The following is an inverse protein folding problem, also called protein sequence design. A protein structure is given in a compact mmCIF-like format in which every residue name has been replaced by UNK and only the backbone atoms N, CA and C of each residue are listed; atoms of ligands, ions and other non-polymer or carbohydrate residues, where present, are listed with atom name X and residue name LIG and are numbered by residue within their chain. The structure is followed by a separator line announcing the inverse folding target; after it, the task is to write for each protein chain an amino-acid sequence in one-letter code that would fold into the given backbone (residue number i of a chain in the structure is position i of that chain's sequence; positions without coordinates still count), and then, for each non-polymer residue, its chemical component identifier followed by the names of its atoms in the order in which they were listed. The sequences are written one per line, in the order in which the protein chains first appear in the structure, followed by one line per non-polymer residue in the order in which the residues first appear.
data_IF_428096692328
#
_entry.id   IF_428096692328
#
_cell.length_a   1.000
_cell.length_b   1.000
_cell.length_c   1.000
_cell.angle_alpha   90.00
_cell.angle_beta   90.00
_cell.angle_gamma   90.00
#
_symmetry.space_group_name_H-M   'P 1'
#
loop_
_entity.id
_entity.type
_entity.pdbx_description
1 polymer ?
#
# COMPACT_ATOMS: atom_id res chain seq x y z
N UNK A 1 -13.99 -24.53 10.11
CA UNK A 1 -13.91 -24.05 10.83
C UNK A 1 -12.52 -23.59 11.64
N UNK A 2 -11.82 -24.34 11.40
CA UNK A 2 -10.88 -23.69 11.64
C UNK A 2 -9.87 -22.53 10.22
N UNK A 3 -10.32 -23.26 9.13
CA UNK A 3 -9.79 -22.51 8.22
C UNK A 3 -10.74 -21.05 8.01
N UNK A 4 -11.67 -20.82 8.62
CA UNK A 4 -13.10 -19.92 8.94
C UNK A 4 -11.72 -18.44 10.08
N UNK A 5 -11.53 -19.56 10.93
CA UNK A 5 -10.88 -18.84 12.16
C UNK A 5 -9.41 -18.06 11.56
N UNK A 6 -9.06 -19.05 10.74
CA UNK A 6 -7.79 -18.31 10.07
C UNK A 6 -7.76 -17.42 9.21
N UNK A 7 -8.98 -17.31 8.02
CA UNK A 7 -9.05 -16.19 7.54
C UNK A 7 -9.75 -15.16 8.26
N UNK A 8 -10.41 -15.28 9.10
CA UNK A 8 -10.83 -14.04 10.23
C UNK A 8 -9.60 -13.07 10.90
N UNK A 9 -8.67 -14.06 10.62
CA UNK A 9 -7.35 -13.69 11.65
C UNK A 9 -6.09 -13.01 10.41
N UNK A 10 -6.95 -12.92 9.58
CA UNK A 10 -5.73 -12.30 8.41
C UNK A 10 -6.18 -11.28 8.03
N UNK A 11 -5.14 -9.76 7.98
CA UNK A 11 -5.50 -8.70 7.85
C UNK A 11 -4.09 -7.99 6.81
N UNK A 12 -4.63 -7.18 5.71
CA UNK A 12 -3.71 -6.04 5.23
C UNK A 12 -3.70 -4.42 5.86
N UNK A 13 -2.76 -3.79 6.11
CA UNK A 13 -2.60 -2.85 6.01
C UNK A 13 -1.84 -1.89 5.68
N UNK A 14 -2.08 -0.95 5.41
CA UNK A 14 -0.36 0.00 5.03
C UNK A 14 -0.36 1.24 5.65
N UNK A 15 0.56 1.88 5.49
CA UNK A 15 0.46 3.72 6.17
C UNK A 15 1.73 4.20 5.34
N UNK A 16 1.57 5.36 4.82
CA UNK A 16 2.43 6.32 4.13
C UNK A 16 2.76 7.49 4.54
N UNK A 17 4.37 7.29 4.90
CA UNK A 17 4.87 8.71 5.30
C UNK A 17 5.77 9.88 4.17
N UNK A 18 5.71 10.85 4.17
CA UNK A 18 6.32 11.51 3.41
C UNK A 18 7.80 11.96 3.99
N UNK A 19 8.82 11.12 3.86
CA UNK A 19 9.85 11.81 4.36
C UNK A 19 10.39 13.48 4.24
N UNK A 20 9.99 13.98 3.23
CA UNK A 20 10.15 15.30 3.04
C UNK A 20 9.96 15.94 3.93
N UNK A 21 8.58 15.94 4.24
CA UNK A 21 8.02 16.93 5.09
C UNK A 21 8.21 16.82 6.76
N UNK A 22 8.34 15.34 6.59
CA UNK A 22 8.09 14.50 8.20
C UNK A 22 7.18 14.11 8.61
N UNK A 23 5.57 14.09 7.76
CA UNK A 23 4.15 14.44 8.27
C UNK A 23 3.49 12.99 7.21
N UNK A 24 2.19 12.54 7.59
CA UNK A 24 1.64 10.95 7.50
C UNK A 24 1.08 11.80 5.65
N UNK A 25 1.46 10.76 4.62
CA UNK A 25 1.52 11.59 3.62
C UNK A 25 -0.87 11.25 3.09
N UNK A 26 -1.42 12.26 3.55
CA UNK A 26 -2.59 12.09 3.63
C UNK A 26 -2.91 12.33 1.98
N UNK A 27 -3.95 11.87 1.59
CA UNK A 27 -5.03 12.15 -0.17
C UNK A 27 -3.56 11.39 -1.31
N UNK A 28 -3.52 9.95 -0.61
CA UNK A 28 -2.54 9.60 -1.41
C UNK A 28 -3.39 8.28 -2.03
N UNK A 29 -3.35 7.95 -3.25
CA UNK A 29 -4.20 7.30 -3.64
C UNK A 29 -3.21 5.76 -3.49
N UNK A 30 -3.69 4.77 -3.49
CA UNK A 30 -3.30 3.48 -3.23
C UNK A 30 -4.18 2.34 -4.57
N UNK A 31 -3.21 1.67 -5.07
CA UNK A 31 -4.47 0.01 -5.74
C UNK A 31 -4.16 -0.94 -5.38
N UNK A 32 -4.50 -1.65 -4.79
CA UNK A 32 -4.28 -3.46 -4.70
C UNK A 32 -4.59 -4.32 -5.46
N UNK A 33 -3.74 -5.02 -6.11
CA UNK A 33 -3.88 -5.84 -7.06
C UNK A 33 -3.67 -6.89 -6.65
N UNK A 34 -4.70 -8.36 -6.96
CA UNK A 34 -3.77 -9.58 -6.74
C UNK A 34 -2.89 -10.60 -8.13
N UNK A 35 -1.70 -10.92 -8.00
CA UNK A 35 -1.17 -11.68 -8.80
C UNK A 35 -1.08 -12.62 -8.73
N UNK A 36 -1.63 -13.38 -10.00
CA UNK A 36 -1.55 -14.97 -10.15
C UNK A 36 -0.75 -15.21 -11.79
N UNK A 37 0.35 -15.73 -11.24
CA UNK A 37 1.44 -16.17 -12.63
C UNK A 37 1.59 -14.84 -13.03
N UNK A 38 1.44 -14.38 -14.20
CA UNK A 38 1.48 -13.18 -15.50
C UNK A 38 0.41 -12.26 -15.52
N UNK A 39 -0.74 -12.61 -14.04
CA UNK A 39 -1.96 -12.16 -14.46
C UNK A 39 -1.99 -11.17 -13.11
N UNK A 40 -2.34 -9.83 -13.54
CA UNK A 40 -2.44 -8.53 -12.60
C UNK A 40 -4.12 -8.17 -12.25
N UNK A 41 -4.52 -8.64 -11.40
CA UNK A 41 -6.13 -8.07 -11.13
C UNK A 41 -6.68 -7.24 -10.41
N UNK A 42 -6.86 -5.83 -10.50
CA UNK A 42 -7.56 -5.07 -9.44
C UNK A 42 -8.21 -5.73 -8.35
N UNK A 43 -7.99 -5.40 -6.98
CA UNK A 43 -8.95 -5.52 -6.24
C UNK A 43 -9.81 -4.68 -5.65
N UNK A 44 -8.81 -3.50 -5.52
CA UNK A 44 -9.90 -2.22 -4.70
C UNK A 44 -8.63 -0.70 -4.76
N UNK A 45 -9.65 0.26 -5.24
CA UNK A 45 -8.37 1.48 -4.67
C UNK A 45 -8.60 2.43 -3.88
N UNK A 46 -7.85 2.64 -3.04
CA UNK A 46 -8.19 3.25 -1.29
C UNK A 46 -7.75 4.78 -1.52
N UNK A 47 -8.20 5.76 -0.96
CA UNK A 47 -7.38 6.68 -0.74
C UNK A 47 -6.88 6.96 0.79
N UNK A 48 -5.47 7.44 0.83
CA UNK A 48 -5.22 7.76 2.31
C UNK A 48 -5.70 8.71 3.26
N UNK A 49 -6.28 8.36 4.43
CA UNK A 49 -6.54 9.50 5.36
C UNK A 49 -5.87 10.81 5.62
N UNK A 50 -6.11 11.12 6.78
CA UNK A 50 -5.11 12.82 7.56
C UNK A 50 -3.98 11.95 8.32
N UNK A 51 -4.20 10.89 8.93
CA UNK A 51 -3.07 9.76 9.44
C UNK A 51 -2.12 8.84 7.97
N UNK A 52 -2.46 9.31 7.31
CA UNK A 52 -1.49 8.54 6.20
C UNK A 52 -1.79 6.76 5.87
N UNK A 53 -3.05 6.18 6.52
CA UNK A 53 -3.55 5.13 6.45
C UNK A 53 -4.77 5.09 5.76
N UNK A 54 -5.44 4.16 5.72
CA UNK A 54 -6.48 3.41 5.57
C UNK A 54 -7.64 3.59 6.22
N UNK A 55 -8.84 3.86 5.79
CA UNK A 55 -9.99 4.18 7.04
C UNK A 55 -10.60 2.39 7.58
N UNK A 56 -9.93 1.64 6.46
CA UNK A 56 -10.22 0.17 7.20
C UNK A 56 -9.21 -0.24 6.56
N UNK A 57 -8.88 -2.06 7.01
CA UNK A 57 -7.78 -2.91 6.46
C UNK A 57 -8.17 -3.14 4.94
N UNK A 58 -7.00 -2.54 4.35
CA UNK A 58 -7.24 -3.31 2.59
C UNK A 58 -7.52 -4.70 2.47
N UNK A 59 -7.57 -5.50 3.10
CA UNK A 59 -8.29 -6.83 3.18
C UNK A 59 -8.32 -7.41 4.46
N UNK A 60 -9.58 -8.02 4.78
CA UNK A 60 -9.32 -8.10 6.73
C UNK A 60 -10.66 -9.87 6.31
N UNK A 61 -10.78 -10.46 7.07
CA UNK A 61 -12.42 -11.50 6.94
C UNK A 61 -12.01 -12.23 6.16
N UNK A 62 -13.42 -11.96 5.64
CA UNK A 62 -13.57 -13.27 4.07
C UNK A 62 -12.85 -12.92 2.56
N UNK A 63 -12.73 -11.11 2.61
CA UNK A 63 -11.92 -10.60 1.86
C UNK A 63 -10.50 -11.23 1.97
N UNK A 64 -9.44 -11.62 3.06
CA UNK A 64 -8.23 -12.37 3.30
C UNK A 64 -8.38 -13.51 2.59
N UNK A 65 -7.15 -13.63 1.81
CA UNK A 65 -6.52 -14.68 1.47
C UNK A 65 -5.22 -14.75 1.43
N UNK A 66 -4.36 -15.36 1.22
CA UNK A 66 -2.70 -15.93 1.24
C UNK A 66 -2.45 -15.82 -0.42
N UNK A 67 -1.47 -15.49 -0.71
CA UNK A 67 -0.99 -15.38 -1.94
C UNK A 67 -0.39 -13.84 -2.47
N UNK A 68 0.12 -14.23 -3.85
CA UNK A 68 0.93 -12.95 -4.29
C UNK A 68 0.14 -11.23 -4.34
N UNK A 69 0.69 -10.38 -3.78
CA UNK A 69 -0.13 -9.21 -4.47
C UNK A 69 1.30 -7.94 -4.63
N UNK A 70 0.26 -6.96 -5.54
CA UNK A 70 0.82 -5.73 -5.54
C UNK A 70 -0.05 -4.15 -4.98
N UNK A 71 1.04 -3.39 -4.07
CA UNK A 71 0.69 -2.41 -3.94
C UNK A 71 1.39 -1.39 -4.93
N UNK A 72 0.22 -0.71 -5.74
CA UNK A 72 0.80 0.72 -6.56
C UNK A 72 0.15 1.97 -5.67
N UNK A 73 1.42 2.75 -5.55
CA UNK A 73 1.26 3.78 -5.05
C UNK A 73 1.63 4.96 -5.56
N UNK A 74 0.42 5.84 -5.98
CA UNK A 74 0.54 6.96 -6.52
C UNK A 74 1.36 8.34 -6.01
N UNK A 75 2.71 7.78 -5.39
CA UNK A 75 3.82 8.80 -5.14
C UNK A 75 3.98 10.49 -5.99
N UNK A 76 3.73 10.52 -7.17
CA UNK A 76 4.23 11.69 -8.01
C UNK A 76 3.16 12.72 -7.84
N UNK A 77 2.06 12.07 -8.05
CA UNK A 77 0.86 13.04 -7.49
C UNK A 77 0.82 13.47 -6.50
N UNK A 78 1.13 12.52 -5.08
CA UNK A 78 0.33 13.58 -4.22
C UNK A 78 1.78 14.17 -3.63
N UNK A 79 2.45 13.79 -4.49
CA UNK A 79 4.09 14.60 -3.58
C UNK A 79 3.94 16.10 -4.64
N UNK A 80 3.53 16.04 -5.83
CA UNK A 80 2.98 17.32 -6.58
C UNK A 80 1.73 18.50 -6.02
N UNK A 81 1.19 17.39 -5.56
CA UNK A 81 -0.34 18.14 -4.02
C UNK A 81 0.11 18.67 -3.70
N UNK A 82 1.89 18.17 -2.94
CA UNK A 82 2.38 19.02 -1.49
C UNK A 82 3.22 20.09 -2.01
N UNK A 83 3.18 20.61 -3.02
CA UNK A 83 3.97 21.62 -3.61
C UNK A 83 5.39 21.06 -4.02
N UNK A 84 5.78 19.73 -4.19
CA UNK A 84 7.15 19.54 -4.87
C UNK A 84 7.20 20.03 -6.14
N UNK A 85 8.43 20.84 -6.39
CA UNK A 85 8.37 20.87 -7.79
C UNK A 85 8.96 19.65 -8.34
N UNK A 86 8.64 18.96 -9.48
CA UNK A 86 9.42 17.12 -10.03
C UNK A 86 9.10 17.95 -11.07
N UNK A 87 10.42 17.23 -11.72
CA UNK A 87 10.62 17.15 -12.94
C UNK A 87 9.59 16.68 -13.85
N UNK A 88 9.34 16.22 -14.97
CA UNK A 88 8.65 16.55 -16.01
C UNK A 88 9.26 15.04 -17.26
N UNK A 89 9.35 13.72 -16.72
CA UNK A 89 8.67 13.05 -15.86
C UNK A 89 9.24 12.88 -14.42
N UNK A 90 8.67 13.04 -13.26
CA UNK A 90 8.96 12.91 -12.47
C UNK A 90 10.14 11.35 -12.39
N UNK A 91 10.82 11.55 -11.09
CA UNK A 91 11.98 10.07 -10.90
C UNK A 91 11.24 8.91 -10.25
N UNK A 92 10.78 9.21 -9.37
CA UNK A 92 9.64 8.51 -8.87
C UNK A 92 7.97 9.14 -8.65
N UNK A 93 7.52 8.36 -9.47
CA UNK A 93 6.02 8.71 -9.64
C UNK A 93 5.13 7.85 -9.21
N UNK A 94 5.05 6.57 -9.90
CA UNK A 94 4.18 5.05 -9.68
C UNK A 94 5.20 4.55 -8.67
N UNK A 95 5.25 4.05 -7.32
CA UNK A 95 5.84 3.41 -6.63
C UNK A 95 5.21 1.96 -6.61
N UNK A 96 5.12 0.50 -7.18
CA UNK A 96 4.42 -0.66 -7.05
C UNK A 96 5.70 -1.61 -5.71
N UNK A 97 4.38 -1.88 -5.22
CA UNK A 97 5.67 -2.80 -3.92
C UNK A 97 5.00 -4.14 -4.23
N UNK A 98 5.69 -5.09 -5.00
CA UNK A 98 5.09 -6.84 -4.75
C UNK A 98 5.38 -7.64 -3.38
N UNK A 99 4.48 -8.13 -3.17
CA UNK A 99 4.74 -8.90 -1.97
C UNK A 99 3.82 -10.16 -1.68
N UNK A 100 4.01 -11.26 -0.69
CA UNK A 100 3.67 -12.50 -0.68
C UNK A 100 2.86 -11.99 0.91
N UNK A 101 1.91 -12.88 0.78
CA UNK A 101 1.17 -13.46 2.01
C UNK A 101 1.05 -15.23 2.45
N UNK A 102 1.93 -15.13 3.18
CA UNK A 102 2.08 -16.51 3.43
C UNK A 102 1.21 -17.62 4.17
N UNK A 103 0.67 -16.64 5.41
CA UNK A 103 -0.10 -16.96 6.32
C UNK A 103 -0.97 -16.34 6.70
N UNK A 104 -2.11 -16.80 7.00
CA UNK A 104 -3.47 -15.67 7.80
C UNK A 104 -3.13 -15.12 8.63
N UNK A 105 -2.71 -14.18 8.76
CA UNK A 105 -2.47 -13.02 9.79
C UNK A 105 -2.03 -11.87 9.64
N UNK A 106 -1.81 -10.57 10.57
CA UNK A 106 -1.93 -9.28 10.12
C UNK A 106 -0.35 -9.38 9.31
N UNK A 107 -0.70 -8.40 8.24
CA UNK A 107 0.36 -7.77 7.25
C UNK A 107 0.23 -6.34 7.31
N UNK A 108 1.27 -5.85 7.47
CA UNK A 108 1.73 -4.50 7.56
C UNK A 108 2.76 -3.58 6.73
N UNK A 109 2.22 -3.17 5.55
CA UNK A 109 3.10 -2.98 4.71
C UNK A 109 3.28 -1.26 4.17
N UNK A 110 4.05 -0.85 5.49
CA UNK A 110 4.23 1.12 5.13
C UNK A 110 5.29 1.00 3.95
N UNK A 111 5.45 2.55 3.76
CA UNK A 111 5.57 3.11 2.52
C UNK A 111 6.36 4.33 3.11
N UNK A 112 7.79 4.58 2.91
CA UNK A 112 8.31 6.11 2.89
C UNK A 112 8.79 6.05 1.83
N UNK A 113 8.38 7.94 1.59
CA UNK A 113 8.42 8.31 0.28
C UNK A 113 9.05 9.76 0.32
N UNK A 114 9.91 10.21 -0.62
CA UNK A 114 10.59 11.56 -1.29
C UNK A 114 10.68 11.33 -2.17
N UNK A 115 10.52 12.70 -3.21
CA UNK A 115 11.11 12.65 -4.53
C UNK A 115 12.33 12.03 -5.16
N UNK A 116 13.15 11.75 -4.48
CA UNK A 116 14.31 10.70 -5.10
C UNK A 116 14.47 9.63 -4.13
N UNK A 117 13.85 8.93 -3.24
CA UNK A 117 13.79 7.59 -2.61
C UNK A 117 12.58 7.19 -2.02
N UNK A 118 12.51 5.95 -1.96
CA UNK A 118 11.30 4.89 -1.19
C UNK A 118 12.19 3.89 -0.27
N UNK A 119 11.32 3.75 0.99
CA UNK A 119 11.58 2.44 1.45
C UNK A 119 10.41 1.95 1.81
N UNK A 120 10.25 0.70 2.01
CA UNK A 120 9.16 -0.28 2.27
C UNK A 120 9.94 -1.76 3.46
N UNK A 121 9.06 -2.20 4.11
CA UNK A 121 9.26 -3.00 5.14
C UNK A 121 8.20 -3.86 5.99
N UNK A 122 8.44 -5.40 6.12
CA UNK A 122 7.01 -5.70 6.88
C UNK A 122 7.21 -5.27 8.01
N UNK A 123 5.90 -4.20 8.64
CA UNK A 123 5.82 -3.86 9.50
C UNK A 123 5.25 -5.00 10.26
N UNK A 124 5.01 -5.04 11.65
CA UNK A 124 4.28 -5.91 12.90
C UNK A 124 2.67 -5.05 13.08
#
# INVERSE_FOLDING_TARGET
VGATAEAAGGRLTTHVLDTASGSPAAGLSIELFRIEGDRRTSVKTVVTNSDGRCDAPLLAGDEFSTGEYELVFAAGDYLRGQGNALPEPAFLDIVPIRFGMAEPKHYHVPLLISPYGYSTYRGS
#
